data_IF_197683620964
#
_entry.id   IF_197683620964
#
_cell.length_a   1.000
_cell.length_b   1.000
_cell.length_c   1.000
_cell.angle_alpha   90.00
_cell.angle_beta   90.00
_cell.angle_gamma   90.00
#
_symmetry.space_group_name_H-M   'P 1'
#
loop_
_entity.id
_entity.type
_entity.pdbx_description
1 polymer ?
#
# COMPACT_ATOMS: atom_id res chain seq x y z
N UNK A 1 6.92 6.33 -2.09
CA UNK A 1 6.00 5.86 -1.78
C UNK A 1 5.01 6.69 -1.32
N UNK A 2 3.79 6.29 -0.93
CA UNK A 2 2.42 7.03 -0.71
C UNK A 2 1.79 6.30 0.96
N UNK A 3 0.89 7.45 0.96
CA UNK A 3 -0.21 6.95 2.19
C UNK A 3 -1.14 5.11 1.75
N UNK A 4 -1.38 5.21 0.53
CA UNK A 4 -1.67 3.57 0.19
C UNK A 4 -1.03 2.81 0.19
N UNK A 5 0.02 2.86 -0.21
CA UNK A 5 1.31 1.69 -0.27
C UNK A 5 1.46 1.50 1.34
N UNK A 6 1.51 2.28 2.24
CA UNK A 6 2.23 2.09 3.36
C UNK A 6 0.53 1.10 4.33
N UNK A 7 -0.22 1.69 4.01
CA UNK A 7 -1.59 0.84 4.54
C UNK A 7 -1.83 -0.11 3.74
N UNK A 8 -1.45 -0.76 2.23
CA UNK A 8 -1.65 -2.22 1.47
C UNK A 8 -0.46 -2.77 2.65
N UNK A 9 0.88 -2.60 2.78
CA UNK A 9 1.81 -3.26 3.32
C UNK A 9 1.52 -3.69 5.19
N UNK A 10 1.40 -2.84 5.69
CA UNK A 10 0.91 -3.01 7.27
C UNK A 10 -0.16 -4.02 6.96
N UNK A 11 -1.40 -3.75 6.17
CA UNK A 11 -2.54 -4.98 6.29
C UNK A 11 -2.45 -6.73 5.65
N UNK A 12 -1.48 -5.97 4.45
CA UNK A 12 -0.90 -7.50 4.15
C UNK A 12 0.16 -8.64 5.51
N UNK A 13 0.82 -7.36 6.05
CA UNK A 13 1.51 -8.11 6.68
C UNK A 13 0.74 -8.75 8.00
N UNK A 14 -0.34 -8.34 8.31
CA UNK A 14 -1.20 -8.74 9.33
C UNK A 14 -2.21 -9.41 8.97
N UNK A 15 -2.38 -10.12 7.81
CA UNK A 15 -3.44 -11.05 6.99
C UNK A 15 -2.34 -12.22 6.30
N UNK A 16 -1.26 -11.93 5.81
CA UNK A 16 -0.66 -12.96 5.03
C UNK A 16 1.05 -13.64 6.14
N UNK A 17 1.65 -14.17 5.96
CA UNK A 17 2.79 -14.77 6.59
C UNK A 17 3.46 -14.38 5.81
N UNK A 18 3.40 -14.05 4.04
CA UNK A 18 4.18 -14.13 2.76
C UNK A 18 4.63 -12.25 3.32
N UNK A 19 6.08 -12.33 3.43
CA UNK A 19 6.96 -11.01 3.35
C UNK A 19 6.31 -10.21 2.18
N UNK A 20 6.44 -8.52 2.81
CA UNK A 20 5.90 -7.68 1.79
C UNK A 20 6.48 -6.61 2.39
N UNK A 21 7.08 -5.55 1.27
CA UNK A 21 7.51 -4.46 1.23
C UNK A 21 6.70 -3.52 0.33
N UNK A 22 6.56 -1.94 0.94
CA UNK A 22 6.39 -1.07 -0.21
C UNK A 22 7.30 0.19 -0.43
N UNK A 23 7.40 0.69 -1.68
CA UNK A 23 8.33 1.62 -2.07
C UNK A 23 7.20 2.50 -2.94
N UNK A 24 8.02 3.73 -3.29
CA UNK A 24 7.42 4.51 -4.27
C UNK A 24 8.21 5.36 -5.32
N UNK A 25 8.32 6.17 -6.39
CA UNK A 25 9.09 7.02 -7.45
C UNK A 25 9.64 8.48 -6.53
N UNK A 26 8.34 9.00 -5.79
CA UNK A 26 8.36 9.76 -4.99
C UNK A 26 8.70 9.25 -3.72
N UNK A 27 9.06 9.41 -2.55
CA UNK A 27 9.11 8.92 -1.46
C UNK A 27 8.63 9.83 -0.35
N UNK A 28 7.61 9.95 0.50
CA UNK A 28 7.39 11.16 1.42
C UNK A 28 8.50 11.44 2.21
N UNK A 29 8.93 12.37 2.72
CA UNK A 29 9.94 12.52 3.84
C UNK A 29 10.05 11.47 5.11
N UNK A 30 8.21 11.39 5.59
CA UNK A 30 7.65 10.47 6.61
C UNK A 30 6.45 10.22 6.64
N UNK A 31 6.31 9.29 7.68
CA UNK A 31 4.58 8.66 7.01
C UNK A 31 3.63 9.75 7.38
N UNK A 32 2.67 9.39 6.54
CA UNK A 32 1.83 11.51 7.12
C UNK A 32 0.81 11.09 8.47
N UNK A 33 1.10 11.88 9.42
CA UNK A 33 0.23 11.81 10.56
C UNK A 33 -1.63 10.88 10.65
N UNK A 34 -1.63 11.47 9.54
CA UNK A 34 -3.20 11.03 9.51
C UNK A 34 -3.52 9.60 9.15
N UNK A 35 -2.28 9.21 8.75
CA UNK A 35 -2.29 7.63 8.36
C UNK A 35 -1.62 6.98 9.59
N UNK A 36 -0.72 7.18 10.50
CA UNK A 36 -0.48 6.79 11.46
C UNK A 36 -1.48 6.63 12.58
N UNK A 37 -2.28 7.69 12.69
CA UNK A 37 -3.63 7.73 13.39
C UNK A 37 -4.31 6.73 13.32
N UNK A 38 -4.80 6.56 11.97
CA UNK A 38 -5.95 5.83 11.45
C UNK A 38 -5.39 4.25 11.03
N UNK A 39 -4.70 3.71 11.31
CA UNK A 39 -3.82 2.79 11.17
C UNK A 39 -3.47 2.33 12.52
N UNK A 40 -3.15 3.44 13.48
CA UNK A 40 -3.75 2.52 14.82
C UNK A 40 -4.77 2.18 15.63
N UNK A 41 -5.48 3.33 15.17
CA UNK A 41 -7.33 3.59 15.75
C UNK A 41 -7.70 1.46 15.09
N UNK A 42 -7.10 0.94 14.06
CA UNK A 42 -7.99 -0.08 13.74
C UNK A 42 -6.75 -1.62 13.99
N UNK A 43 -5.57 -0.86 14.96
CA UNK A 43 -4.49 -2.02 15.51
C UNK A 43 -3.59 -2.06 14.57
N UNK A 44 -2.77 -1.57 13.97
CA UNK A 44 -1.73 -1.77 13.05
C UNK A 44 -1.13 0.03 13.12
N UNK A 45 0.64 -1.14 12.83
CA UNK A 45 1.06 0.15 13.29
C UNK A 45 2.06 0.34 11.80
N UNK A 46 2.48 1.58 11.54
CA UNK A 46 3.16 1.86 10.35
C UNK A 46 4.63 2.26 10.51
N UNK A 47 5.45 1.09 10.82
CA UNK A 47 6.51 0.89 11.23
C UNK A 47 7.84 1.48 9.37
N UNK A 48 7.54 1.22 8.77
CA UNK A 48 8.21 1.33 7.61
C UNK A 48 8.70 2.89 7.29
N UNK A 49 9.85 3.12 6.99
CA UNK A 49 10.01 4.38 6.79
C UNK A 49 10.18 4.26 5.15
N UNK A 50 9.46 5.66 4.91
CA UNK A 50 9.52 5.58 2.91
C UNK A 50 10.64 5.42 2.26
N UNK A 51 10.67 4.49 1.37
CA UNK A 51 11.92 4.37 0.40
C UNK A 51 11.40 4.44 -1.00
N UNK A 52 12.56 4.65 -1.21
CA UNK A 52 12.47 5.00 -3.24
C UNK A 52 12.38 3.08 -3.92
N UNK A 53 11.64 3.05 -5.18
CA UNK A 53 11.31 2.52 -5.88
C UNK A 53 12.86 1.39 -6.59
N UNK A 54 13.00 0.28 -5.99
CA UNK A 54 14.08 -0.23 -7.16
C UNK A 54 13.21 -1.40 -7.62
N UNK A 55 13.58 -1.17 -9.28
CA UNK A 55 12.38 -2.50 -10.01
C UNK A 55 13.46 -3.45 -10.35
N UNK A 56 14.94 -3.48 -10.10
CA UNK A 56 15.52 -4.86 -10.01
C UNK A 56 15.41 -5.99 -9.32
N UNK A 57 14.65 -5.62 -7.65
CA UNK A 57 14.34 -6.03 -6.80
C UNK A 57 12.87 -7.06 -7.06
N UNK A 58 12.31 -6.47 -7.64
CA UNK A 58 10.87 -6.96 -7.86
C UNK A 58 10.66 -8.35 -8.38
N UNK A 59 11.59 -9.25 -9.51
CA UNK A 59 11.40 -10.20 -10.72
C UNK A 59 10.98 -11.57 -9.82
N UNK A 60 10.99 -11.81 -8.43
CA UNK A 60 10.40 -12.80 -8.12
C UNK A 60 8.82 -12.37 -7.26
N UNK A 61 8.29 -11.73 -7.49
CA UNK A 61 7.38 -10.43 -6.56
C UNK A 61 6.05 -10.41 -6.93
N UNK A 62 4.74 -10.47 -6.31
CA UNK A 62 3.37 -10.09 -7.19
C UNK A 62 3.97 -8.27 -6.83
N UNK A 63 4.01 -7.42 -7.52
CA UNK A 63 3.76 -6.26 -7.42
C UNK A 63 2.31 -5.37 -7.72
N UNK A 64 1.93 -5.00 -6.86
CA UNK A 64 0.52 -3.91 -6.48
C UNK A 64 1.12 -2.52 -6.85
N UNK A 65 0.45 -1.87 -7.76
CA UNK A 65 0.67 -0.48 -7.51
C UNK A 65 -1.14 -0.18 -7.19
N UNK A 66 -0.56 1.28 -6.53
CA UNK A 66 -2.19 1.93 -5.39
C UNK A 66 -2.39 3.00 -6.14
N UNK A 67 -1.42 3.65 -7.06
CA UNK A 67 -1.64 4.83 -6.83
C UNK A 67 -1.46 4.54 -9.13
N UNK A 68 -2.03 5.84 -10.07
CA UNK A 68 -2.50 5.61 -11.68
C UNK A 68 -0.70 5.81 -11.95
N UNK A 69 -0.44 6.96 -11.12
CA UNK A 69 1.22 7.26 -11.65
C UNK A 69 2.18 6.21 -11.47
N UNK A 70 2.20 5.26 -10.36
CA UNK A 70 2.79 3.93 -10.46
C UNK A 70 2.68 3.55 -10.98
N UNK A 71 1.48 3.03 -12.14
CA UNK A 71 1.25 1.91 -13.03
C UNK A 71 1.65 2.47 -14.29
N UNK A 72 1.70 3.85 -14.67
CA UNK A 72 2.35 4.13 -15.23
C UNK A 72 3.55 3.87 -15.72
N UNK A 73 4.58 4.15 -14.62
CA UNK A 73 6.04 3.89 -14.91
C UNK A 73 6.27 2.68 -14.50
N UNK A 74 5.80 1.43 -14.02
CA UNK A 74 5.85 -0.09 -13.86
C UNK A 74 5.54 -0.60 -15.13
N UNK A 75 4.87 0.30 -15.97
CA UNK A 75 4.85 -0.24 -17.57
C UNK A 75 4.33 -2.05 -17.98
N UNK A 76 6.05 -2.24 -18.15
CA UNK A 76 6.01 -3.95 -19.18
C UNK A 76 6.13 -4.64 -17.84
N UNK A 77 6.12 -4.45 -16.53
CA UNK A 77 6.35 -5.33 -15.57
C UNK A 77 5.03 -5.69 -14.58
N UNK A 78 4.65 -7.41 -14.99
CA UNK A 78 3.10 -8.24 -14.64
C UNK A 78 3.03 -7.26 -13.18
N UNK A 79 2.02 -6.64 -13.13
CA UNK A 79 1.33 -6.05 -11.59
C UNK A 79 0.27 -5.92 -11.82
N UNK A 80 -0.41 -6.00 -10.73
CA UNK A 80 -1.92 -5.83 -10.25
C UNK A 80 -2.15 -3.97 -9.56
N UNK A 81 -3.11 -3.44 -10.50
CA UNK A 81 -3.50 -2.29 -10.59
C UNK A 81 -4.43 -1.71 -9.71
N UNK A 82 -4.86 -1.60 -8.57
CA UNK A 82 -5.93 -0.53 -7.46
C UNK A 82 -5.26 0.59 -8.01
N UNK A 83 -6.41 1.73 -8.20
CA UNK A 83 -7.19 2.54 -7.93
C UNK A 83 -7.91 3.26 -6.91
N UNK A 84 -6.91 3.85 -6.24
CA UNK A 84 -7.16 4.24 -4.78
C UNK A 84 -7.20 6.58 -4.87
N UNK A 85 -7.91 6.50 -4.74
CA UNK A 85 -7.61 7.87 -4.30
C UNK A 85 -7.00 8.56 -3.39
N UNK A 86 -6.34 9.87 -3.75
CA UNK A 86 -5.29 9.90 -2.40
C UNK A 86 -5.85 10.69 -1.15
N UNK A 87 -6.03 9.88 -0.14
CA UNK A 87 -6.29 10.73 1.03
C UNK A 87 -5.39 11.88 1.63
N UNK A 88 -4.23 12.10 1.19
CA UNK A 88 -3.53 13.50 1.35
C UNK A 88 -3.85 14.56 0.82
N UNK A 89 -4.51 14.71 -0.25
CA UNK A 89 -4.65 15.96 -1.23
C UNK A 89 -5.74 16.33 -0.34
N UNK A 90 -6.79 15.96 0.75
CA UNK A 90 -7.51 16.43 0.84
C UNK A 90 -7.69 17.02 2.70
N UNK A 91 -6.64 16.52 3.26
CA UNK A 91 -6.23 16.73 4.95
C UNK A 91 -7.25 16.68 5.72
N UNK A 92 -8.16 16.29 5.28
CA UNK A 92 -9.93 15.19 5.84
C UNK A 92 -9.34 13.73 6.23
N UNK A 93 -9.11 13.58 7.57
CA UNK A 93 -9.46 11.73 8.24
C UNK A 93 -10.31 11.07 7.27
N UNK A 94 -12.07 11.36 6.96
CA UNK A 94 -12.38 10.40 6.62
C UNK A 94 -12.31 10.33 5.54
N UNK A 95 -11.09 10.73 4.46
CA UNK A 95 -10.58 10.17 3.21
C UNK A 95 -9.42 9.18 3.61
N UNK A 96 -8.76 9.36 4.57
CA UNK A 96 -7.81 9.01 5.16
C UNK A 96 -8.36 6.97 5.53
N UNK A 97 -9.65 7.65 5.94
CA UNK A 97 -10.06 6.06 6.47
C UNK A 97 -10.99 5.55 5.63
N UNK A 98 -11.29 5.89 4.56
CA UNK A 98 -12.01 5.49 2.93
C UNK A 98 -10.71 4.66 2.55
N UNK A 99 -9.83 5.46 2.47
CA UNK A 99 -9.00 4.68 1.53
C UNK A 99 -8.51 3.82 2.25
N UNK A 100 -8.09 3.70 3.56
CA UNK A 100 -7.91 2.28 4.15
C UNK A 100 -8.90 1.23 4.06
N UNK A 101 -9.77 1.60 4.38
CA UNK A 101 -10.88 0.35 4.46
C UNK A 101 -10.98 0.08 2.40
N UNK A 102 -10.95 0.94 1.84
CA UNK A 102 -10.59 0.53 0.31
C UNK A 102 -9.42 -0.60 -0.12
N UNK A 103 -8.40 -0.08 0.62
CA UNK A 103 -7.14 -1.23 0.92
C UNK A 103 -7.37 -2.25 1.48
N UNK A 104 -8.20 -2.26 2.97
CA UNK A 104 -8.49 -3.53 3.86
C UNK A 104 -9.32 -4.71 2.47
N UNK A 105 -10.43 -3.90 1.84
CA UNK A 105 -11.23 -5.08 1.15
C UNK A 105 -10.23 -5.81 0.24
N UNK A 106 -9.57 -5.02 -0.62
CA UNK A 106 -8.66 -5.43 -1.44
C UNK A 106 -7.93 -6.31 -1.19
N UNK A 107 -6.84 -5.91 0.06
CA UNK A 107 -6.46 -6.86 0.68
C UNK A 107 -6.87 -8.58 1.56
N UNK A 108 -7.78 -8.56 1.67
CA UNK A 108 -8.98 -9.59 2.04
C UNK A 108 -9.13 -10.59 0.75
N UNK A 109 -9.55 -9.57 -0.44
CA UNK A 109 -9.59 -10.86 -1.16
C UNK A 109 -8.38 -11.16 -1.93
N UNK A 110 -7.36 -10.41 -1.83
CA UNK A 110 -5.99 -10.69 -2.44
C UNK A 110 -5.55 -12.19 -1.48
N UNK A 111 -5.20 -12.28 0.10
CA UNK A 111 -5.17 -13.08 0.66
C UNK A 111 -5.73 -14.04 1.08
N UNK A 112 -7.35 -14.03 0.29
CA UNK A 112 -8.03 -15.72 0.46
C UNK A 112 -7.70 -16.16 -1.07
N UNK A 113 -7.15 -15.64 -1.45
CA UNK A 113 -6.81 -16.14 -3.18
C UNK A 113 -5.69 -16.53 -3.25
N UNK A 114 -4.76 -16.68 -1.83
CA UNK A 114 -3.21 -17.22 -1.80
C UNK A 114 -3.42 -18.51 -0.92
N UNK A 115 -4.71 -18.63 -0.04
CA UNK A 115 -4.62 -19.76 0.80
C UNK A 115 -5.70 -20.94 -0.78
N UNK A 116 -5.80 -20.82 -1.65
CA UNK A 116 -6.12 -22.01 -2.85
C UNK A 116 -5.17 -22.68 -3.05
N UNK A 117 -5.00 -23.94 -2.86
CA UNK A 117 -3.86 -24.95 -3.33
C UNK A 117 -3.87 -25.13 -4.89
#
# INVERSE_FOLDING_TARGET
>A
MSVRSQFAEALWRARSPIPADSAGTQPARRVHPLARRVARRRGLSLESAPRGLDIDGVADSLVVTVCDHADEELGAVDHVHWSVPDPAASGDVAQFEAAFDQISERIDHLSTIEERP
#
